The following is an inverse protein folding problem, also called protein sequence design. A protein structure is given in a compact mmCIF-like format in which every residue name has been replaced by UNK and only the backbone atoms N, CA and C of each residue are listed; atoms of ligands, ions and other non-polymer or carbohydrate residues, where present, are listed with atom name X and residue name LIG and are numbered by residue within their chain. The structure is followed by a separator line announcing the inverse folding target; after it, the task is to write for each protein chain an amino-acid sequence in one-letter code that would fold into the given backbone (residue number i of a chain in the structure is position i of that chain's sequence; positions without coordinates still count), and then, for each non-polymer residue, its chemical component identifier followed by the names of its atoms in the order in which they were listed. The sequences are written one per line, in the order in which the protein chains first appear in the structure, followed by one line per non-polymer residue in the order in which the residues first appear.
data_IF_927113820370
#
_entry.id   IF_927113820370
#
_cell.length_a   1.000
_cell.length_b   1.000
_cell.length_c   1.000
_cell.angle_alpha   90.00
_cell.angle_beta   90.00
_cell.angle_gamma   90.00
#
_symmetry.space_group_name_H-M   'P 1'
#
loop_
_entity.id
_entity.type
_entity.pdbx_description
1 polymer ?
#
# COMPACT_ATOMS: atom_id res chain seq x y z
N UNK A 1 -27.63 66.67 70.48
CA UNK A 1 -28.82 66.05 70.21
C UNK A 1 -28.71 64.84 70.08
N UNK A 2 -29.47 63.89 70.50
CA UNK A 2 -29.47 62.07 70.12
C UNK A 2 -30.04 62.23 68.97
N UNK A 3 -30.27 61.32 68.29
CA UNK A 3 -29.70 59.71 68.64
C UNK A 3 -29.51 58.75 67.61
N UNK A 4 -29.00 57.65 68.04
CA UNK A 4 -28.87 56.40 67.42
C UNK A 4 -29.15 55.64 65.66
N UNK A 5 -28.86 54.52 65.27
CA UNK A 5 -28.65 54.14 64.07
C UNK A 5 -28.89 53.39 63.15
N UNK A 6 -28.29 53.16 62.04
CA UNK A 6 -29.39 51.86 61.12
C UNK A 6 -28.53 51.52 59.93
N UNK A 7 -28.46 50.34 59.61
CA UNK A 7 -27.65 49.86 58.34
C UNK A 7 -28.40 50.13 56.70
N UNK A 8 -27.61 49.42 55.96
CA UNK A 8 -27.63 48.96 54.83
C UNK A 8 -27.81 49.75 53.43
N UNK A 9 -26.84 50.10 52.17
CA UNK A 9 -27.70 49.13 50.57
C UNK A 9 -26.27 49.59 49.98
N UNK A 10 -25.78 48.14 49.88
CA UNK A 10 -26.41 47.26 48.35
C UNK A 10 -25.44 48.17 46.98
N UNK A 11 -24.47 47.86 46.11
CA UNK A 11 -24.76 47.50 44.53
C UNK A 11 -23.61 48.58 43.98
N UNK A 12 -22.49 47.21 43.69
CA UNK A 12 -22.34 46.89 42.32
C UNK A 12 -21.29 45.54 42.19
N UNK A 13 -21.53 44.10 41.82
CA UNK A 13 -20.99 43.37 42.19
C UNK A 13 -20.10 43.65 40.21
N UNK A 14 -18.48 43.73 40.26
CA UNK A 14 -17.87 43.43 39.46
C UNK A 14 -17.39 41.80 38.78
N UNK A 15 -18.17 41.28 38.37
CA UNK A 15 -17.64 39.98 37.64
C UNK A 15 -16.45 39.74 37.04
N UNK A 16 -15.23 39.58 37.58
CA UNK A 16 -14.12 39.45 37.01
C UNK A 16 -14.42 38.03 36.00
N UNK A 17 -14.40 37.94 35.16
CA UNK A 17 -14.74 36.66 33.50
C UNK A 17 -13.40 36.26 34.38
N UNK A 18 -12.57 34.98 35.02
CA UNK A 18 -11.11 34.16 35.06
C UNK A 18 -11.71 33.48 33.58
N UNK A 19 -10.91 33.81 32.42
CA UNK A 19 -11.01 32.94 31.42
C UNK A 19 -9.77 31.64 31.59
N UNK A 20 -10.73 30.77 32.04
CA UNK A 20 -10.21 29.27 32.09
C UNK A 20 -9.28 29.34 30.62
N UNK A 21 -8.20 29.14 30.78
CA UNK A 21 -7.21 29.02 29.73
C UNK A 21 -7.76 27.02 29.84
N UNK A 22 -8.94 26.93 28.87
CA UNK A 22 -8.70 25.26 28.59
C UNK A 22 -7.52 24.90 27.48
N UNK A 23 -6.63 24.79 28.18
CA UNK A 23 -5.26 23.72 27.24
C UNK A 23 -5.94 22.48 26.00
N UNK A 24 -6.74 23.02 25.18
CA UNK A 24 -7.26 22.07 24.42
C UNK A 24 -5.82 20.91 24.37
N UNK A 25 -6.01 19.85 24.62
CA UNK A 25 -5.27 18.57 24.41
C UNK A 25 -5.07 18.87 22.81
N UNK A 26 -3.59 18.62 22.39
CA UNK A 26 -3.27 18.62 20.71
C UNK A 26 -4.16 17.55 20.41
N UNK A 27 -4.82 17.16 19.33
CA UNK A 27 -4.80 16.15 18.67
C UNK A 27 -4.01 15.38 18.34
N UNK A 28 -3.94 13.65 19.11
CA UNK A 28 -2.81 12.77 19.20
C UNK A 28 -1.99 12.56 17.24
N UNK A 29 -1.29 12.66 17.01
CA UNK A 29 -0.30 12.62 15.68
C UNK A 29 -1.46 11.34 15.51
N UNK A 30 -2.48 11.50 14.15
CA UNK A 30 -3.14 10.22 13.32
C UNK A 30 -2.29 8.87 13.52
N UNK A 31 -2.07 7.95 13.66
CA UNK A 31 -2.02 6.82 13.50
C UNK A 31 -2.10 6.13 12.20
N UNK A 32 -2.90 7.03 11.00
CA UNK A 32 -4.64 6.03 10.83
C UNK A 32 -4.06 5.39 9.55
N UNK A 33 -2.63 5.68 8.99
CA UNK A 33 -2.46 5.02 7.67
C UNK A 33 -1.59 3.49 8.18
N UNK A 34 -2.05 2.08 7.34
CA UNK A 34 -1.58 1.35 7.82
C UNK A 34 -1.07 0.89 6.17
N UNK A 35 0.15 0.94 6.10
CA UNK A 35 1.13 0.02 4.73
C UNK A 35 0.58 -0.96 4.60
N UNK A 36 0.29 -1.66 3.78
CA UNK A 36 -0.16 -3.43 3.57
C UNK A 36 1.07 -3.64 2.09
N UNK A 37 2.02 -4.31 2.33
CA UNK A 37 2.62 -4.84 0.87
C UNK A 37 2.92 -6.07 0.90
N UNK A 38 3.05 -6.25 -0.83
CA UNK A 38 3.61 -7.60 -1.30
C UNK A 38 4.97 -7.65 -1.69
N UNK A 39 5.85 -8.37 -1.44
CA UNK A 39 6.95 -8.81 -2.49
C UNK A 39 7.43 -9.80 -2.40
N UNK A 40 7.77 -10.73 -3.14
CA UNK A 40 8.84 -11.26 -3.74
C UNK A 40 10.40 -10.85 -2.94
N UNK A 41 10.69 -12.01 -2.52
CA UNK A 41 12.23 -11.97 -1.97
C UNK A 41 13.08 -12.56 -2.88
N UNK A 42 13.81 -12.51 -3.67
CA UNK A 42 14.23 -13.66 -4.92
C UNK A 42 15.16 -14.50 -3.67
N UNK A 43 14.53 -15.85 -3.25
CA UNK A 43 15.68 -16.76 -3.06
C UNK A 43 16.01 -16.11 -1.20
N UNK A 44 14.99 -15.67 -0.48
CA UNK A 44 15.23 -15.00 0.95
C UNK A 44 15.86 -16.63 1.62
N UNK A 45 17.05 -16.44 1.85
CA UNK A 45 17.81 -17.16 3.00
C UNK A 45 18.74 -18.32 2.13
N UNK A 46 18.93 -18.24 0.98
CA UNK A 46 19.67 -19.17 0.21
C UNK A 46 21.17 -18.43 -0.26
N UNK A 47 22.16 -18.95 0.10
CA UNK A 47 23.26 -18.83 -0.54
C UNK A 47 23.87 -17.25 0.28
N UNK A 48 25.26 -16.57 0.21
CA UNK A 48 25.64 -15.69 1.31
C UNK A 48 25.64 -14.04 0.56
N UNK A 49 24.97 -13.79 -0.59
CA UNK A 49 24.54 -12.22 -1.14
C UNK A 49 24.01 -11.36 -1.07
N UNK A 50 23.03 -11.90 -0.04
CA UNK A 50 21.63 -11.26 0.20
C UNK A 50 22.38 -10.25 1.25
N UNK A 51 21.71 -9.21 1.16
CA UNK A 51 22.44 -7.99 1.80
C UNK A 51 21.17 -7.57 2.59
N UNK A 52 20.97 -8.23 3.83
CA UNK A 52 20.01 -8.20 4.94
C UNK A 52 19.38 -6.94 5.23
N UNK A 53 20.51 -5.72 5.32
CA UNK A 53 20.28 -4.46 5.94
C UNK A 53 19.54 -3.90 4.44
N UNK A 54 19.48 -3.96 3.58
CA UNK A 54 18.90 -3.16 2.57
C UNK A 54 17.89 -3.66 2.07
N UNK A 55 17.57 -4.93 2.12
CA UNK A 55 16.20 -5.85 2.50
C UNK A 55 15.32 -4.99 3.66
N UNK A 56 15.97 -5.13 4.54
CA UNK A 56 15.11 -4.21 5.64
C UNK A 56 14.92 -3.32 5.53
N UNK A 57 16.09 -2.66 5.35
CA UNK A 57 15.81 -0.89 4.41
C UNK A 57 14.30 -0.75 3.55
N UNK A 58 13.88 -1.46 2.91
CA UNK A 58 12.97 -1.61 1.95
C UNK A 58 11.57 -2.01 2.93
N UNK A 59 11.83 -3.72 3.40
CA UNK A 59 10.40 -3.85 3.87
C UNK A 59 9.90 -3.43 5.50
N UNK A 60 11.25 -2.43 6.13
CA UNK A 60 10.55 -1.64 6.90
C UNK A 60 9.60 -0.39 6.81
N UNK A 61 9.20 -0.22 5.42
CA UNK A 61 8.53 0.81 5.20
C UNK A 61 6.92 0.25 5.37
N UNK A 62 6.72 -1.41 5.24
CA UNK A 62 5.59 -1.47 5.47
C UNK A 62 5.13 -1.82 7.22
N UNK A 63 3.51 -1.82 7.55
CA UNK A 63 3.17 -2.37 8.82
C UNK A 63 2.58 -3.63 8.80
N UNK A 64 2.64 -4.34 7.27
CA UNK A 64 2.44 -5.54 6.98
C UNK A 64 3.08 -6.13 5.18
N UNK A 65 3.58 -7.32 5.34
CA UNK A 65 4.43 -7.36 4.25
C UNK A 65 4.12 -8.97 3.75
N UNK A 66 3.65 -9.03 2.71
CA UNK A 66 3.27 -10.94 2.60
C UNK A 66 4.88 -11.00 1.83
N UNK A 67 5.43 -11.86 1.92
CA UNK A 67 6.93 -12.09 1.78
C UNK A 67 6.79 -13.86 0.78
N UNK A 68 6.96 -13.38 -0.26
CA UNK A 68 7.32 -15.03 -1.24
C UNK A 68 8.57 -15.27 -1.27
N UNK A 69 9.50 -16.28 -2.18
CA UNK A 69 10.13 -16.93 -1.75
C UNK A 69 11.65 -16.91 -0.70
N UNK A 70 10.51 -17.12 0.45
CA UNK A 70 11.28 -17.74 1.57
C UNK A 70 11.56 -18.96 1.96
N UNK A 71 13.12 -19.31 1.40
CA UNK A 71 13.68 -20.05 1.59
C UNK A 71 14.39 -20.94 2.62
N UNK A 72 14.27 -20.46 3.83
CA UNK A 72 14.63 -21.09 5.00
C UNK A 72 14.13 -20.34 6.10
N UNK A 73 14.07 -20.82 6.95
CA UNK A 73 13.41 -19.94 8.70
C UNK A 73 14.60 -19.12 8.99
N UNK A 74 15.93 -19.81 8.63
CA UNK A 74 17.25 -18.65 9.76
C UNK A 74 17.09 -17.26 8.78
N UNK A 75 17.18 -17.61 7.34
CA UNK A 75 16.71 -16.43 6.80
C UNK A 75 15.71 -15.39 6.62
N UNK A 76 14.59 -15.80 7.14
CA UNK A 76 13.81 -15.46 7.96
C UNK A 76 13.50 -14.91 9.15
N UNK A 77 14.31 -15.16 9.79
CA UNK A 77 14.95 -14.66 11.47
C UNK A 77 16.11 -13.63 11.09
N UNK A 78 17.29 -13.94 10.35
CA UNK A 78 17.91 -13.13 10.01
C UNK A 78 17.03 -11.71 9.32
N UNK A 79 16.50 -11.96 8.80
CA UNK A 79 15.42 -10.30 8.29
C UNK A 79 14.26 -9.78 9.28
N UNK A 80 13.99 -10.47 10.23
CA UNK A 80 13.50 -9.89 11.46
C UNK A 80 14.35 -9.16 12.20
N UNK A 81 15.69 -9.65 12.80
CA UNK A 81 16.45 -8.96 13.82
C UNK A 81 16.99 -7.67 12.70
N UNK A 82 17.17 -8.01 11.77
CA UNK A 82 17.60 -6.83 10.83
C UNK A 82 16.55 -5.62 10.48
N UNK A 83 15.60 -6.01 10.46
CA UNK A 83 14.38 -4.87 10.49
C UNK A 83 13.99 -4.22 11.90
N UNK A 84 14.13 -5.35 13.38
CA UNK A 84 14.07 -4.44 14.41
C UNK A 84 15.13 -3.75 14.35
N UNK A 85 16.65 -4.13 14.12
CA UNK A 85 17.73 -3.19 14.24
C UNK A 85 17.53 -1.34 13.48
N UNK A 86 16.91 -2.06 12.42
CA UNK A 86 17.10 -1.10 10.83
C UNK A 86 16.14 0.31 11.47
N UNK A 87 14.57 -0.40 11.92
CA UNK A 87 13.30 0.51 12.07
C UNK A 87 13.61 0.78 13.82
N UNK A 88 13.94 0.11 14.61
CA UNK A 88 13.98 0.26 16.14
C UNK A 88 12.58 -0.28 16.47
N UNK A 89 11.99 -0.66 16.11
CA UNK A 89 10.30 -1.08 16.74
C UNK A 89 10.35 -2.42 16.17
N UNK A 90 9.25 -3.58 17.13
CA UNK A 90 9.42 -4.70 17.33
C UNK A 90 8.46 -5.27 16.19
N UNK A 91 8.97 -6.43 14.97
CA UNK A 91 8.65 -6.83 14.21
C UNK A 91 8.42 -8.55 14.84
N UNK A 92 7.19 -9.23 14.28
CA UNK A 92 6.99 -10.09 13.92
C UNK A 92 6.81 -11.35 12.65
N UNK A 93 6.81 -12.44 12.42
CA UNK A 93 6.38 -12.66 11.10
C UNK A 93 5.69 -14.37 11.39
N UNK A 94 4.60 -14.20 10.72
CA UNK A 94 3.84 -15.62 10.65
C UNK A 94 4.04 -15.90 9.06
N UNK A 95 4.33 -17.19 9.55
CA UNK A 95 4.52 -17.89 8.00
C UNK A 95 4.08 -19.49 7.87
N UNK A 96 4.39 -19.79 6.93
CA UNK A 96 4.14 -21.09 6.26
C UNK A 96 4.47 -22.41 6.15
N UNK A 97 4.17 -23.64 6.74
CA UNK A 97 5.09 -24.66 5.98
C UNK A 97 5.68 -24.48 4.44
N UNK A 98 6.49 -25.23 4.25
CA UNK A 98 7.54 -25.44 3.08
C UNK A 98 6.36 -26.20 1.67
N UNK A 99 6.24 -25.53 0.71
CA UNK A 99 5.62 -25.16 -0.11
C UNK A 99 5.82 -25.55 -1.64
N UNK A 100 5.25 -26.55 -2.55
CA UNK A 100 6.29 -26.73 -3.87
C UNK A 100 5.90 -27.92 -4.14
N UNK A 101 6.02 -28.44 -5.12
CA UNK A 101 6.41 -29.86 -5.56
C UNK A 101 7.49 -30.20 -6.18
N UNK A 102 8.11 -31.20 -5.89
CA UNK A 102 9.57 -32.05 -5.80
C UNK A 102 10.20 -31.36 -4.75
N UNK A 103 11.67 -31.04 -4.97
CA UNK A 103 13.02 -30.55 -4.18
C UNK A 103 13.07 -28.90 -3.67
N UNK A 104 12.43 -28.17 -4.91
CA UNK A 104 12.30 -26.84 -4.66
C UNK A 104 10.98 -26.65 -3.84
N UNK A 105 11.07 -25.79 -2.38
CA UNK A 105 10.23 -25.52 -2.12
C UNK A 105 10.56 -23.96 -1.48
N UNK A 106 9.53 -23.76 -0.85
CA UNK A 106 9.63 -22.26 -0.29
C UNK A 106 8.59 -21.84 0.75
N UNK A 107 8.46 -20.96 1.42
CA UNK A 107 7.60 -20.71 2.56
C UNK A 107 6.84 -19.41 1.97
N UNK A 108 5.99 -18.94 2.46
CA UNK A 108 5.21 -17.75 2.51
C UNK A 108 5.32 -16.96 4.07
N UNK A 109 5.57 -15.67 4.10
CA UNK A 109 5.34 -14.86 5.63
C UNK A 109 4.93 -13.94 5.22
N UNK A 110 4.02 -13.84 6.52
CA UNK A 110 3.64 -12.04 6.74
C UNK A 110 4.41 -11.82 7.70
N UNK A 111 5.34 -10.83 7.54
CA UNK A 111 5.89 -9.78 8.29
C UNK A 111 5.24 -8.60 8.71
N UNK A 112 5.11 -8.19 9.72
CA UNK A 112 4.35 -7.12 10.67
C UNK A 112 4.87 -7.14 12.27
N UNK A 113 4.20 -5.65 12.43
CA UNK A 113 4.06 -4.64 13.68
C UNK A 113 3.23 -4.45 14.62
N UNK A 114 3.65 -5.24 15.60
CA UNK A 114 2.68 -5.45 16.46
C UNK A 114 1.78 -4.27 16.98
N UNK A 115 2.57 -3.37 17.06
CA UNK A 115 2.10 -1.63 17.26
C UNK A 115 0.87 -1.06 16.21
N UNK A 116 0.99 -2.03 15.10
CA UNK A 116 -0.35 -1.22 13.81
C UNK A 116 -0.48 -2.40 13.83
N UNK A 117 -0.33 -3.66 13.75
CA UNK A 117 -1.06 -5.08 12.89
C UNK A 117 -1.50 -5.95 14.27
N UNK A 118 -2.38 -6.73 13.86
CA UNK A 118 -2.91 -7.41 15.58
C UNK A 118 -2.99 -8.68 13.68
N UNK A 119 -2.21 -9.60 14.28
CA UNK A 119 -2.54 -11.17 13.61
C UNK A 119 -3.95 -11.81 14.66
N UNK A 120 -5.06 -11.85 13.94
CA UNK A 120 -6.66 -12.48 14.85
C UNK A 120 -6.40 -13.48 14.60
N UNK A 121 -6.82 -14.51 13.18
CA UNK A 121 -6.84 -15.73 13.17
C UNK A 121 -6.20 -16.43 11.76
N UNK A 122 -7.04 -17.19 11.25
CA UNK A 122 -6.89 -17.75 10.31
C UNK A 122 -5.45 -18.22 9.03
N UNK A 123 -4.52 -18.48 9.89
CA UNK A 123 -3.55 -18.92 8.92
C UNK A 123 -3.37 -20.27 8.54
N UNK A 124 -4.27 -20.51 7.14
CA UNK A 124 -4.11 -21.37 6.60
C UNK A 124 -3.48 -21.41 5.29
N UNK A 125 -2.89 -22.69 4.75
CA UNK A 125 -2.38 -23.05 3.26
C UNK A 125 -3.69 -23.60 2.46
N UNK A 126 -4.35 -23.12 1.63
CA UNK A 126 -5.33 -23.20 0.57
C UNK A 126 -5.19 -24.91 0.63
N UNK A 127 -5.95 -25.80 0.64
CA UNK A 127 -6.37 -27.19 0.73
C UNK A 127 -7.05 -26.97 -1.08
N UNK A 128 -6.04 -27.66 -1.90
CA UNK A 128 -6.02 -27.69 -3.15
C UNK A 128 -6.27 -28.92 -3.82
N UNK A 129 -7.96 -29.11 -3.00
CA UNK A 129 -8.83 -30.54 -4.14
C UNK A 129 -8.15 -30.88 -5.48
N UNK A 130 -8.26 -29.89 -6.25
CA UNK A 130 -8.17 -30.24 -7.48
C UNK A 130 -6.57 -30.12 -7.98
N UNK A 131 -5.73 -29.95 -7.16
CA UNK A 131 -4.01 -30.32 -6.89
C UNK A 131 -3.28 -29.31 -8.67
N UNK A 132 -4.04 -28.46 -8.53
CA UNK A 132 -3.61 -27.10 -9.61
C UNK A 132 -2.65 -26.69 -9.29
N UNK A 133 -2.33 -26.13 -7.88
CA UNK A 133 -1.06 -24.85 -8.08
C UNK A 133 -0.09 -26.06 -7.26
N UNK A 134 1.30 -25.37 -7.82
CA UNK A 134 2.55 -25.40 -7.24
C UNK A 134 2.98 -25.79 -5.55
N UNK A 135 2.22 -24.81 -5.58
CA UNK A 135 2.35 -23.59 -4.54
C UNK A 135 1.04 -23.02 -3.90
N UNK A 136 0.50 -23.97 -3.18
CA UNK A 136 -0.76 -23.76 -2.16
C UNK A 136 -1.03 -22.11 -1.36
N UNK A 137 -1.25 -20.98 -2.34
CA UNK A 137 -1.87 -19.70 -1.30
C UNK A 137 -1.52 -20.15 0.22
N UNK A 138 -1.44 -18.96 0.66
CA UNK A 138 -0.97 -18.64 2.33
C UNK A 138 -2.19 -17.87 3.20
N UNK A 139 -2.99 -17.62 3.43
CA UNK A 139 -3.95 -16.52 4.27
C UNK A 139 -3.95 -16.35 5.31
N UNK A 140 -3.87 -14.96 5.90
CA UNK A 140 -4.26 -15.04 7.53
C UNK A 140 -5.07 -14.03 7.94
N UNK A 141 -6.06 -13.50 8.65
CA UNK A 141 -6.88 -12.66 8.78
C UNK A 141 -5.92 -11.81 9.62
N UNK A 142 -5.99 -10.46 9.41
CA UNK A 142 -5.58 -9.32 10.22
C UNK A 142 -6.43 -8.40 10.20
N UNK A 143 -5.99 -7.35 11.67
CA UNK A 143 -6.59 -6.10 12.05
C UNK A 143 -5.94 -4.85 11.75
N UNK A 144 -5.91 -3.94 11.13
CA UNK A 144 -5.46 -2.36 11.22
C UNK A 144 -5.67 -1.64 12.87
N UNK A 145 -4.68 -0.94 13.37
CA UNK A 145 -4.62 -0.43 14.79
C UNK A 145 -5.58 0.71 15.13
N UNK A 146 -6.57 1.58 13.79
CA UNK A 146 -8.09 1.51 13.86
C UNK A 146 -8.59 0.69 13.15
N UNK A 147 -8.80 -0.34 13.56
CA UNK A 147 -9.68 -1.74 13.88
C UNK A 147 -10.49 -2.30 12.78
N UNK A 148 -9.67 -1.83 11.31
CA UNK A 148 -10.53 -2.63 10.27
C UNK A 148 -10.10 -4.18 10.10
N UNK A 149 -10.83 -5.42 10.53
CA UNK A 149 -10.15 -6.60 9.91
C UNK A 149 -10.40 -6.40 8.64
N UNK A 150 -9.34 -7.74 8.15
CA UNK A 150 -9.16 -7.85 6.80
C UNK A 150 -8.51 -9.41 6.78
N UNK A 151 -8.64 -9.53 5.16
CA UNK A 151 -7.97 -10.96 4.81
C UNK A 151 -6.66 -10.88 3.93
N UNK A 152 -5.75 -11.38 3.98
CA UNK A 152 -4.51 -11.01 3.16
C UNK A 152 -4.19 -12.40 3.40
N UNK A 153 -4.18 -12.60 1.50
CA UNK A 153 -3.56 -13.47 1.16
C UNK A 153 -2.02 -13.86 0.51
N UNK A 154 -1.71 -14.67 0.42
CA UNK A 154 0.02 -14.50 -0.75
C UNK A 154 -0.20 -15.72 -1.65
N UNK A 155 0.17 -15.56 -2.83
CA UNK A 155 0.13 -16.50 -4.25
C UNK A 155 1.55 -15.69 -4.55
N UNK A 156 2.37 -17.22 -4.89
CA UNK A 156 3.47 -17.26 -5.74
C UNK A 156 3.51 -18.19 -6.76
N UNK A 157 2.25 -17.31 -7.97
CA UNK A 157 2.14 -18.86 -9.51
C UNK A 157 3.50 -19.01 -10.24
N UNK A 158 3.61 -20.22 -10.85
CA UNK A 158 4.70 -20.62 -11.28
C UNK A 158 5.00 -20.05 -12.63
N UNK A 159 6.49 -19.64 -12.36
CA UNK A 159 7.04 -19.23 -13.60
C UNK A 159 7.52 -20.57 -14.33
N UNK A 160 7.82 -19.90 -15.89
CA UNK A 160 8.74 -20.86 -16.98
C UNK A 160 7.66 -20.70 -18.02
N UNK A 161 7.68 -21.97 -19.16
CA UNK A 161 7.92 -21.70 -20.69
C UNK A 161 6.28 -22.13 -21.45
N UNK A 162 6.05 -22.66 -20.22
CA UNK A 162 4.02 -23.02 -20.28
C UNK A 162 3.31 -21.96 -19.83
N UNK A 163 3.15 -20.58 -20.68
CA UNK A 163 2.34 -19.66 -19.90
C UNK A 163 0.63 -20.31 -20.13
N UNK A 164 -0.02 -21.34 -20.23
CA UNK A 164 -0.80 -22.00 -20.24
C UNK A 164 -0.87 -22.99 -18.69
N UNK A 165 0.30 -23.30 -17.89
CA UNK A 165 0.37 -23.44 -16.52
C UNK A 165 0.27 -22.36 -15.95
N UNK A 166 0.55 -21.08 -16.07
CA UNK A 166 0.23 -20.39 -15.24
C UNK A 166 -1.10 -19.70 -15.40
N UNK A 167 -1.62 -19.43 -16.33
CA UNK A 167 -2.92 -18.94 -16.41
C UNK A 167 -3.94 -20.10 -16.01
N UNK A 168 -3.59 -21.35 -16.13
CA UNK A 168 -4.33 -22.13 -14.93
C UNK A 168 -4.44 -22.10 -13.56
N UNK A 169 -3.24 -21.96 -12.85
CA UNK A 169 -3.06 -21.22 -11.54
C UNK A 169 -3.84 -20.04 -11.38
N UNK A 170 -3.91 -19.22 -12.10
CA UNK A 170 -4.32 -17.60 -12.19
C UNK A 170 -5.75 -17.63 -12.30
N UNK A 171 -6.47 -18.83 -13.29
CA UNK A 171 -7.72 -19.24 -12.78
C UNK A 171 -8.85 -19.65 -11.56
N UNK A 172 -7.45 -20.82 -11.12
CA UNK A 172 -7.87 -21.33 -9.90
C UNK A 172 -7.91 -20.60 -8.84
N UNK A 173 -7.43 -19.41 -8.78
CA UNK A 173 -7.90 -18.11 -7.54
C UNK A 173 -8.92 -17.63 -7.79
N UNK A 174 -9.71 -17.99 -8.34
CA UNK A 174 -11.37 -17.86 -8.35
C UNK A 174 -11.99 -18.54 -7.30
N UNK A 175 -11.44 -20.09 -7.14
CA UNK A 175 -12.35 -21.07 -6.51
C UNK A 175 -11.73 -20.76 -5.46
N UNK A 176 -10.17 -20.22 -5.03
CA UNK A 176 -9.31 -19.81 -4.00
C UNK A 176 -10.08 -18.70 -3.02
N UNK A 177 -10.33 -17.71 -3.77
CA UNK A 177 -11.55 -16.20 -3.89
C UNK A 177 -12.54 -17.16 -2.88
N UNK A 178 -13.34 -17.91 -3.57
CA UNK A 178 -14.70 -18.35 -3.13
C UNK A 178 -14.48 -19.04 -1.88
N UNK A 179 -13.89 -19.72 -1.39
CA UNK A 179 -12.93 -20.41 -0.30
C UNK A 179 -12.96 -19.48 1.07
N UNK A 180 -12.04 -18.46 0.76
CA UNK A 180 -11.94 -17.31 1.54
C UNK A 180 -12.84 -16.97 1.67
N UNK A 181 -13.94 -16.22 0.96
CA UNK A 181 -15.26 -15.70 0.92
C UNK A 181 -16.23 -16.82 1.87
N UNK A 182 -16.58 -17.79 1.79
CA UNK A 182 -16.90 -18.64 2.94
C UNK A 182 -15.92 -19.25 4.41
N UNK A 183 -14.83 -18.90 4.57
CA UNK A 183 -14.23 -19.51 5.67
C UNK A 183 -14.29 -17.69 6.44
N UNK A 184 -14.59 -16.67 6.19
CA UNK A 184 -14.33 -15.20 6.34
C UNK A 184 -15.20 -14.56 5.70
N UNK A 185 -16.65 -15.02 6.14
CA UNK A 185 -17.95 -14.02 5.49
C UNK A 185 -17.75 -12.57 6.04
N UNK A 186 -18.01 -11.58 5.36
CA UNK A 186 -17.95 -10.26 5.46
C UNK A 186 -16.87 -10.09 5.41
N UNK A 187 -15.61 -10.19 5.36
CA UNK A 187 -14.22 -9.81 5.75
C UNK A 187 -13.87 -9.33 4.17
N UNK A 188 -13.35 -7.98 3.79
CA UNK A 188 -12.35 -7.42 2.71
C UNK A 188 -11.41 -8.72 2.39
N UNK A 189 -11.22 -9.50 1.46
CA UNK A 189 -10.43 -10.48 1.02
C UNK A 189 -9.38 -10.02 -0.18
N UNK A 190 -8.12 -9.63 0.30
CA UNK A 190 -6.82 -9.38 -0.48
C UNK A 190 -5.84 -10.59 -0.88
N UNK A 191 -5.64 -10.27 -2.21
CA UNK A 191 -4.86 -11.52 -2.78
C UNK A 191 -3.69 -10.92 -3.61
N UNK A 192 -2.94 -11.18 -2.67
CA UNK A 192 -1.43 -10.45 -3.19
C UNK A 192 -0.42 -11.11 -3.49
N UNK A 193 0.68 -11.20 -3.98
CA UNK A 193 1.82 -12.23 -4.69
C UNK A 193 2.30 -11.76 -5.77
N UNK A 194 3.56 -12.48 -6.37
CA UNK A 194 4.18 -12.59 -7.58
C UNK A 194 2.83 -13.80 -8.33
N UNK A 195 2.11 -13.11 -9.57
CA UNK A 195 1.70 -13.93 -10.14
C UNK A 195 2.26 -14.17 -11.30
N UNK A 196 3.33 -13.92 -11.95
CA UNK A 196 4.15 -14.20 -12.88
C UNK A 196 3.26 -13.98 -14.33
N UNK A 197 2.34 -12.98 -14.10
CA UNK A 197 1.68 -12.82 -15.23
C UNK A 197 0.58 -11.42 -15.36
N UNK A 198 0.44 -10.64 -16.03
CA UNK A 198 0.15 -9.66 -16.42
C UNK A 198 -1.67 -9.58 -16.08
N UNK A 199 -2.26 -8.70 -15.44
CA UNK A 199 -3.32 -7.67 -14.64
C UNK A 199 -4.20 -8.26 -15.94
N UNK A 200 -3.87 -7.49 -17.22
CA UNK A 200 -4.82 -7.85 -18.15
C UNK A 200 -4.82 -8.94 -18.78
N UNK A 201 -4.06 -10.47 -18.95
CA UNK A 201 -4.34 -11.95 -19.46
C UNK A 201 -5.53 -11.83 -18.80
N UNK A 202 -5.92 -12.94 -20.30
CA UNK A 202 -7.81 -13.54 -20.06
C UNK A 202 -7.78 -14.11 -18.91
N UNK A 203 -7.19 -14.88 -18.33
CA UNK A 203 -6.95 -16.19 -17.27
C UNK A 203 -7.48 -15.41 -16.01
N UNK A 204 -7.55 -14.11 -15.60
CA UNK A 204 -7.97 -13.12 -14.99
C UNK A 204 -9.91 -12.96 -14.67
N UNK A 205 -10.53 -13.44 -16.19
CA UNK A 205 -11.33 -13.50 -16.23
C UNK A 205 -12.77 -13.93 -15.38
N UNK A 206 -12.13 -14.76 -14.65
CA UNK A 206 -13.06 -15.68 -13.95
C UNK A 206 -13.01 -14.42 -12.40
N UNK A 207 -11.48 -14.90 -12.03
CA UNK A 207 -11.03 -14.21 -10.53
C UNK A 207 -11.12 -12.62 -10.43
N UNK A 208 -11.28 -12.31 -11.30
CA UNK A 208 -12.13 -10.42 -11.50
C UNK A 208 -13.43 -10.35 -11.67
N UNK A 209 -14.14 -11.26 -11.24
CA UNK A 209 -15.91 -10.89 -11.04
C UNK A 209 -15.57 -10.58 -9.85
N UNK A 210 -14.95 -10.99 -8.95
CA UNK A 210 -14.62 -10.83 -7.61
C UNK A 210 -13.89 -9.83 -7.47
N UNK A 211 -13.05 -9.79 -7.87
CA UNK A 211 -11.93 -9.00 -8.00
C UNK A 211 -11.64 -7.85 -8.35
N UNK A 212 -10.18 -6.72 -7.95
CA UNK A 212 -9.94 -5.55 -9.22
C UNK A 212 -8.75 -5.34 -8.92
N UNK A 213 -7.75 -5.62 -9.85
CA UNK A 213 -6.27 -4.98 -9.53
C UNK A 213 -5.57 -4.06 -9.37
N UNK A 214 -5.02 -3.83 -8.21
CA UNK A 214 -4.81 -2.20 -7.63
C UNK A 214 -4.15 -1.57 -8.78
N UNK A 215 -3.07 -2.63 -9.24
CA UNK A 215 -1.41 -2.08 -10.37
C UNK A 215 -1.98 -2.74 -11.68
N UNK A 216 -2.23 -1.66 -12.72
CA UNK A 216 -2.79 -1.92 -13.87
C UNK A 216 -1.59 -1.80 -15.08
N UNK A 217 -0.61 -0.17 -14.31
CA UNK A 217 0.47 0.07 -15.38
C UNK A 217 1.51 0.30 -14.70
N UNK A 218 2.57 0.27 -15.46
CA UNK A 218 4.05 0.08 -14.74
C UNK A 218 5.14 -1.32 -15.14
N UNK A 219 5.94 -1.69 -14.26
CA UNK A 219 6.27 -2.92 -14.01
C UNK A 219 7.09 -3.30 -13.10
N UNK A 220 6.47 -4.46 -12.21
CA UNK A 220 7.58 -4.61 -10.96
C UNK A 220 8.98 -5.70 -11.29
N UNK A 221 9.12 -6.30 -12.39
CA UNK A 221 10.11 -7.28 -12.40
C UNK A 221 11.39 -6.39 -12.65
N UNK A 222 12.52 -6.32 -12.01
CA UNK A 222 13.50 -5.51 -12.84
C UNK A 222 14.11 -6.26 -13.63
N UNK A 223 14.27 -5.30 -14.07
CA UNK A 223 15.21 -5.37 -16.25
C UNK A 223 16.64 -5.62 -15.70
N UNK A 224 17.57 -6.07 -16.48
CA UNK A 224 19.05 -6.41 -16.53
C UNK A 224 19.44 -5.07 -17.04
N UNK A 225 18.97 -4.07 -17.48
CA UNK A 225 19.92 -2.79 -17.32
C UNK A 225 19.19 -1.94 -15.97
N UNK A 226 20.78 -0.79 -15.93
CA UNK A 226 20.15 0.12 -14.89
C UNK A 226 18.94 1.10 -15.16
N UNK A 227 17.98 1.51 -14.30
CA UNK A 227 16.71 2.34 -14.55
C UNK A 227 15.60 1.24 -15.38
N UNK A 228 15.56 0.25 -15.16
CA UNK A 228 14.42 -0.63 -16.55
C UNK A 228 14.10 -1.51 -15.79
N UNK A 229 12.57 -1.43 -15.85
CA UNK A 229 11.08 -2.53 -15.42
C UNK A 229 11.17 -3.15 -16.32
N UNK A 230 10.26 -4.80 -16.17
CA UNK A 230 10.30 -5.42 -17.76
C UNK A 230 9.04 -5.52 -17.73
N UNK A 231 8.16 -6.47 -16.16
CA UNK A 231 7.26 -7.23 -16.33
C UNK A 231 6.29 -6.49 -15.41
N UNK A 232 5.23 -6.40 -15.26
CA UNK A 232 3.35 -6.41 -14.28
C UNK A 232 3.33 -7.54 -13.17
N UNK A 233 3.86 -8.09 -12.89
CA UNK A 233 3.60 -9.30 -12.65
C UNK A 233 3.25 -9.69 -10.85
N UNK A 234 4.05 -8.78 -10.24
CA UNK A 234 3.26 -8.44 -8.93
C UNK A 234 2.20 -7.81 -8.54
N UNK A 235 1.50 -8.34 -7.84
CA UNK A 235 -0.20 -7.09 -7.55
C UNK A 235 -0.86 -7.47 -5.92
N UNK A 236 -1.47 -6.47 -6.03
CA UNK A 236 -2.19 -7.09 -5.07
C UNK A 236 -3.99 -6.86 -5.57
N UNK A 237 -5.12 -8.02 -5.53
CA UNK A 237 -5.85 -7.78 -5.98
C UNK A 237 -7.04 -7.37 -4.55
N UNK A 238 -7.91 -6.56 -4.64
CA UNK A 238 -8.63 -5.70 -3.65
C UNK A 238 -10.11 -6.84 -4.22
N UNK A 239 -11.06 -6.67 -3.23
CA UNK A 239 -12.48 -7.27 -3.63
C UNK A 239 -13.23 -6.30 -4.01
N UNK A 240 -14.01 -6.77 -5.16
CA UNK A 240 -15.08 -5.27 -5.71
C UNK A 240 -16.16 -5.79 -5.44
N UNK A 241 -17.01 -4.67 -5.29
CA UNK A 241 -18.65 -4.78 -5.04
C UNK A 241 -18.58 -4.47 -3.45
N UNK A 242 -17.40 -3.79 -2.61
CA UNK A 242 -17.24 -3.43 -1.51
C UNK A 242 -16.91 -2.07 -1.38
N UNK A 243 -17.13 -1.34 -0.60
CA UNK A 243 -16.88 -0.51 0.08
C UNK A 243 -15.43 -0.67 1.04
N UNK A 244 -13.88 0.04 0.25
CA UNK A 244 -13.03 0.30 1.13
C UNK A 244 -11.92 0.89 1.53
N UNK A 245 -11.73 1.26 2.51
CA UNK A 245 -11.14 2.40 3.45
C UNK A 245 -9.42 2.43 2.83
N UNK A 246 -9.43 2.06 1.17
CA UNK A 246 -7.97 2.17 0.30
C UNK A 246 -8.07 3.78 -0.08
N UNK A 247 -6.59 4.31 0.82
CA UNK A 247 -6.50 5.80 0.39
C UNK A 247 -5.08 5.89 -0.44
N UNK A 248 -4.76 4.84 -0.83
CA UNK A 248 -3.56 4.66 -2.04
C UNK A 248 -3.06 3.62 -2.68
N UNK A 249 -1.99 3.49 -3.55
CA UNK A 249 -1.80 1.84 -3.57
C UNK A 249 -0.31 2.35 -5.14
N UNK A 250 0.61 1.34 -4.79
CA UNK A 250 1.68 1.65 -6.03
C UNK A 250 2.85 0.59 -6.09
N UNK A 251 3.75 0.95 -7.04
CA UNK A 251 5.05 0.18 -6.83
C UNK A 251 6.28 0.76 -5.88
N UNK A 252 6.74 0.21 -5.43
CA UNK A 252 8.20 1.13 -4.66
C UNK A 252 9.18 0.78 -5.35
N UNK A 253 9.93 1.43 -6.51
CA UNK A 253 10.75 1.55 -7.41
C UNK A 253 12.07 1.90 -6.21
N UNK A 254 12.63 0.57 -5.39
CA UNK A 254 13.77 0.74 -4.26
C UNK A 254 14.91 0.86 -4.22
N UNK A 255 15.40 0.38 -5.78
CA UNK A 255 16.68 0.77 -5.99
C UNK A 255 17.08 2.42 -6.77
N UNK A 256 16.36 2.77 -7.18
CA UNK A 256 16.57 4.08 -7.31
C UNK A 256 15.65 4.90 -6.29
N UNK A 257 14.74 4.76 -5.81
CA UNK A 257 14.30 6.00 -4.86
C UNK A 257 14.81 5.60 -3.15
N UNK A 258 15.14 4.63 -2.77
CA UNK A 258 14.96 4.38 -1.61
C UNK A 258 16.87 4.03 -1.38
N UNK A 259 17.42 2.81 -2.05
CA UNK A 259 18.61 2.25 -1.85
C UNK A 259 19.76 3.42 -2.59
N UNK A 260 19.94 4.19 -3.75
CA UNK A 260 20.52 4.87 -4.56
C UNK A 260 20.84 3.46 -5.22
N UNK A 261 21.03 2.71 -5.08
CA UNK A 261 22.27 1.41 -5.97
C UNK A 261 21.46 0.78 -7.04
N UNK A 262 22.09 0.60 -8.52
CA UNK A 262 21.93 0.30 -9.74
C UNK A 262 20.73 -1.21 -9.78
N UNK A 263 19.88 -1.39 -10.43
CA UNK A 263 19.18 -2.65 -11.03
C UNK A 263 20.42 -3.96 -10.90
N UNK A 264 21.13 -3.86 -11.55
CA UNK A 264 22.28 -5.27 -11.03
C UNK A 264 22.18 -5.51 -9.89
N UNK A 265 22.59 -4.41 -8.83
CA UNK A 265 23.43 -4.65 -7.32
C UNK A 265 22.03 -5.35 -6.56
N UNK A 266 20.65 -4.42 -6.97
CA UNK A 266 19.02 -4.41 -6.40
C UNK A 266 19.50 -6.24 -6.64
N UNK A 267 19.08 -6.58 -7.79
CA UNK A 267 18.74 -7.92 -8.81
C UNK A 267 19.64 -9.05 -8.05
N UNK A 268 20.75 -8.91 -7.87
CA UNK A 268 21.66 -9.66 -7.13
C UNK A 268 21.58 -9.72 -5.60
N UNK A 269 21.58 -8.83 -4.80
CA UNK A 269 21.93 -8.79 -3.71
C UNK A 269 20.85 -8.27 -2.55
N UNK A 270 19.42 -7.84 -3.09
CA UNK A 270 17.96 -7.74 -2.33
C UNK A 270 17.19 -8.29 -3.11
N UNK A 271 16.67 -7.76 -4.34
CA UNK A 271 15.58 -8.77 -4.57
C UNK A 271 15.17 -8.37 -6.55
N UNK A 272 15.12 -8.94 -7.52
CA UNK A 272 14.84 -8.47 -8.48
C UNK A 272 13.09 -8.42 -8.89
N UNK A 273 12.88 -8.44 -7.97
CA UNK A 273 10.62 -7.92 -8.12
C UNK A 273 10.97 -6.25 -6.97
N UNK A 274 10.35 -5.48 -7.75
CA UNK A 274 9.41 -4.49 -6.64
C UNK A 274 8.37 -4.76 -5.78
N UNK A 275 8.57 -4.77 -4.70
CA UNK A 275 7.34 -4.53 -3.68
C UNK A 275 5.88 -3.50 -3.95
N UNK A 276 5.35 -4.18 -4.43
CA UNK A 276 3.57 -3.51 -4.65
C UNK A 276 3.04 -3.36 -3.26
N UNK A 277 1.93 -2.41 -2.82
CA UNK A 277 1.46 -1.49 -1.78
C UNK A 277 -0.04 -1.23 -1.84
N UNK A 278 -0.92 -1.43 -0.51
CA UNK A 278 -1.38 -0.14 -0.62
C UNK A 278 -1.97 0.45 0.55
N UNK A 279 -2.31 1.35 0.67
CA UNK A 279 -2.49 1.80 2.16
C UNK A 279 -3.76 2.41 2.57
N UNK A 280 -4.50 1.62 3.60
CA UNK A 280 -5.63 1.40 4.51
C UNK A 280 -5.79 2.53 5.69
N UNK A 281 -6.64 3.33 5.63
CA UNK A 281 -7.04 4.58 5.95
C UNK A 281 -8.69 4.75 6.59
N UNK A 282 -9.20 4.02 7.60
CA UNK A 282 -10.47 3.98 8.09
C UNK A 282 -11.16 5.65 8.58
N UNK A 283 -10.50 6.13 8.30
CA UNK A 283 -10.70 7.48 8.27
C UNK A 283 -11.11 8.28 6.78
N UNK A 284 -10.33 8.28 5.79
CA UNK A 284 -10.56 8.66 4.82
C UNK A 284 -12.33 7.65 3.94
N UNK A 285 -12.82 8.60 2.58
CA UNK A 285 -13.23 8.16 2.22
C UNK A 285 -13.08 6.83 1.19
N UNK A 286 -14.11 5.97 1.49
CA UNK A 286 -14.35 4.45 0.81
C UNK A 286 -14.20 4.79 -0.55
N UNK A 287 -13.31 3.70 -1.02
CA UNK A 287 -13.44 3.30 -2.77
C UNK A 287 -14.37 2.49 -3.10
N UNK A 288 -15.43 2.31 -4.03
CA UNK A 288 -15.80 0.87 -4.16
C UNK A 288 -15.44 0.38 -5.60
N UNK A 289 -14.69 -0.68 -5.68
CA UNK A 289 -14.15 -1.21 -6.73
C UNK A 289 -15.31 -2.07 -7.95
N UNK A 290 -15.38 -2.15 -9.36
CA UNK A 290 -15.99 -2.53 -9.99
C UNK A 290 -15.50 -4.20 -10.67
N UNK A 291 -16.12 -4.76 -10.54
CA UNK A 291 -15.44 -6.14 -11.26
C UNK A 291 -14.13 -5.91 -12.37
N UNK A 292 -12.95 -6.63 -12.52
CA UNK A 292 -12.04 -6.81 -13.88
C UNK A 292 -12.53 -7.96 -14.54
N UNK A 293 -13.28 -7.54 -15.84
CA UNK A 293 -13.29 -8.14 -16.57
C UNK A 293 -12.49 -8.30 -17.62
N UNK A 294 -11.31 -8.02 -17.81
CA UNK A 294 -10.23 -8.37 -18.70
C UNK A 294 -10.09 -7.91 -19.68
N UNK A 295 -10.15 -6.51 -19.90
CA UNK A 295 -9.78 -5.54 -20.87
C UNK A 295 -8.57 -4.91 -20.86
N UNK A 296 -7.53 -5.59 -21.61
CA UNK A 296 -6.62 -4.79 -22.19
C UNK A 296 -6.70 -3.52 -23.07
N UNK A 297 -6.05 -2.61 -23.17
CA UNK A 297 -6.52 -1.25 -23.79
C UNK A 297 -6.97 -1.41 -25.07
N UNK A 298 -8.34 -1.40 -24.83
CA UNK A 298 -9.54 -0.76 -26.28
C UNK A 298 -10.64 -0.21 -25.61
N UNK A 299 -10.86 0.56 -25.45
CA UNK A 299 -12.73 0.85 -25.41
C UNK A 299 -12.78 1.05 -23.32
N UNK A 300 -11.96 1.45 -22.89
CA UNK A 300 -12.59 2.42 -21.61
C UNK A 300 -11.87 3.90 -21.87
N UNK A 301 -13.09 4.93 -21.82
CA UNK A 301 -12.37 5.96 -22.04
C UNK A 301 -12.19 6.56 -20.74
N UNK A 302 -11.04 7.05 -20.58
CA UNK A 302 -10.30 7.94 -19.60
C UNK A 302 -11.83 7.87 -18.16
N UNK A 303 -11.84 7.02 -17.14
CA UNK A 303 -12.28 7.39 -15.94
C UNK A 303 -11.20 8.30 -15.50
N UNK A 304 -10.73 9.23 -16.13
CA UNK A 304 -9.87 10.76 -15.08
C UNK A 304 -10.78 10.56 -13.99
N UNK A 305 -10.32 9.71 -13.09
CA UNK A 305 -10.45 10.44 -11.69
C UNK A 305 -9.38 11.95 -12.07
N UNK A 306 -10.22 13.01 -12.36
CA UNK A 306 -9.47 14.16 -12.11
C UNK A 306 -9.44 14.50 -10.81
N UNK A 307 -8.42 14.64 -9.94
CA UNK A 307 -8.36 15.16 -9.02
C UNK A 307 -8.94 16.37 -9.46
N UNK A 308 -9.75 17.22 -9.11
CA UNK A 308 -9.98 18.78 -9.20
C UNK A 308 -9.27 19.37 -9.12
N UNK A 309 -8.84 20.02 -10.20
CA UNK A 309 -6.91 20.64 -10.62
C UNK A 309 -7.25 21.73 -9.60
N UNK A 310 -6.49 21.97 -8.45
CA UNK A 310 -6.17 23.08 -7.50
C UNK A 310 -6.26 24.23 -8.83
N UNK A 311 -7.26 25.26 -8.45
CA UNK A 311 -7.75 26.67 -9.21
C UNK A 311 -6.47 27.35 -10.09
N UNK A 312 -4.97 27.33 -8.81
CA UNK A 312 -3.86 27.49 -9.07
C UNK A 312 -2.27 26.75 -9.49
N UNK A 313 -2.16 26.78 -10.25
CA UNK A 313 -0.58 25.71 -10.29
C UNK A 313 0.19 26.59 -11.02
N UNK A 314 1.35 26.81 -9.68
CA UNK A 314 2.82 27.48 -9.69
C UNK A 314 3.80 26.44 -10.34
N UNK A 315 5.24 26.77 -10.85
CA UNK A 315 6.39 26.86 -11.38
C UNK A 315 6.70 26.84 -10.32
N UNK A 316 7.99 26.56 -9.46
CA UNK A 316 8.15 26.44 -8.47
C UNK A 316 9.75 27.03 -8.92
N UNK A 317 10.20 26.72 -9.94
CA UNK A 317 11.54 27.15 -10.94
C UNK A 317 11.55 28.50 -11.54
N UNK A 318 10.15 29.09 -11.46
CA UNK A 318 9.87 30.46 -12.41
C UNK A 318 9.20 31.00 -11.06
N UNK A 319 8.91 30.98 -10.15
CA UNK A 319 7.73 31.77 -9.28
C UNK A 319 6.41 32.09 -10.28
N UNK A 320 6.04 31.77 -10.95
CA UNK A 320 4.96 32.30 -12.05
C UNK A 320 3.40 30.67 -11.80
N UNK A 321 2.36 31.43 -11.52
CA UNK A 321 1.22 30.72 -11.85
C UNK A 321 0.67 30.70 -12.53
N UNK A 322 -0.55 29.76 -13.04
CA UNK A 322 -1.82 29.61 -13.92
C UNK A 322 -2.84 29.44 -13.34
N UNK A 323 -3.72 29.93 -13.76
CA UNK A 323 -4.82 29.65 -13.57
C UNK A 323 -5.50 29.03 -14.67
N UNK A 324 -7.00 27.83 -14.16
CA UNK A 324 -7.74 27.31 -14.92
C UNK A 324 -8.34 28.02 -16.24
N UNK A 325 -7.94 27.71 -17.19
CA UNK A 325 -7.84 28.05 -18.77
C UNK A 325 -7.16 29.43 -19.35
N UNK A 326 -5.59 29.04 -18.60
CA UNK A 326 -4.81 30.32 -19.33
C UNK A 326 -4.06 29.06 -19.92
N UNK A 327 -3.01 29.24 -21.40
CA UNK A 327 -1.96 28.92 -22.14
C UNK A 327 -1.29 27.49 -21.85
N UNK A 328 -1.09 28.55 -20.33
CA UNK A 328 0.32 27.55 -19.83
C UNK A 328 0.37 26.28 -18.43
N UNK A 329 -1.52 26.58 -18.35
CA UNK A 329 -1.94 26.00 -17.31
C UNK A 329 -1.80 24.57 -17.34
N UNK A 330 -1.35 23.57 -18.12
CA UNK A 330 -1.02 22.27 -18.24
C UNK A 330 0.64 22.07 -18.43
N UNK A 331 1.46 23.23 -19.06
CA UNK A 331 2.53 23.45 -19.20
C UNK A 331 3.39 23.08 -18.17
N UNK A 332 3.18 23.36 -17.39
CA UNK A 332 4.33 22.82 -16.27
C UNK A 332 4.41 21.96 -15.73
N UNK A 333 5.95 21.22 -15.63
CA UNK A 333 6.10 19.47 -15.45
C UNK A 333 5.69 19.51 -13.94
N UNK A 334 5.57 18.17 -14.12
CA UNK A 334 4.97 17.73 -12.55
C UNK A 334 5.80 17.62 -11.78
N UNK A 335 7.13 17.78 -12.03
CA UNK A 335 8.04 17.50 -10.57
C UNK A 335 8.61 19.69 -10.39
N UNK A 336 8.32 20.22 -11.10
CA UNK A 336 8.38 21.67 -10.68
C UNK A 336 6.76 22.37 -10.26
N UNK A 337 6.12 21.79 -10.19
CA UNK A 337 4.47 22.09 -10.13
C UNK A 337 4.41 22.55 -8.38
N UNK A 338 3.78 23.55 -8.17
CA UNK A 338 3.43 23.91 -6.64
C UNK A 338 1.85 24.19 -6.67
N UNK A 339 0.87 23.43 -5.88
CA UNK A 339 -0.13 23.28 -5.90
C UNK A 339 -0.93 24.63 -5.39
N UNK A 340 -1.38 25.32 -5.32
CA UNK A 340 -2.20 26.33 -4.64
C UNK A 340 -4.05 26.22 -4.90
N UNK A 341 -4.48 26.40 -4.03
CA UNK A 341 -6.37 26.45 -3.92
C UNK A 341 -6.75 27.73 -4.24
N UNK A 342 -6.12 28.75 -4.13
CA UNK A 342 -6.34 29.99 -4.44
C UNK A 342 -5.45 31.06 -4.97
N UNK A 343 -5.46 32.09 -6.29
CA UNK A 343 -4.44 33.02 -6.24
C UNK A 343 -4.00 33.52 -5.36
N UNK A 344 -4.69 33.87 -4.09
CA UNK A 344 -4.53 34.72 -3.01
C UNK A 344 -3.47 33.93 -2.35
N UNK A 345 -3.47 32.12 -2.46
CA UNK A 345 -2.09 31.75 -1.54
C UNK A 345 -1.18 31.73 -2.51
N UNK A 346 -1.40 32.09 -3.65
CA UNK A 346 0.01 31.80 -4.62
C UNK A 346 0.23 33.21 -4.43
N UNK A 347 -0.04 33.89 -4.23
CA UNK A 347 0.65 35.61 -4.61
C UNK A 347 1.43 35.40 -2.90
N UNK A 348 0.53 34.85 -1.62
CA UNK A 348 1.38 34.77 -0.44
C UNK A 348 2.63 33.96 -0.35
N UNK A 349 2.30 33.29 -1.21
CA UNK A 349 3.56 32.33 -1.55
C UNK A 349 4.96 32.52 -2.48
N UNK A 350 4.66 34.17 -2.63
CA UNK A 350 6.10 34.86 -3.65
C UNK A 350 5.18 34.43 -5.20
N UNK A 351 4.24 33.80 -5.63
CA UNK A 351 4.02 33.71 -7.04
C UNK A 351 3.33 34.50 -7.70
N UNK A 352 3.91 34.70 -9.03
CA UNK A 352 2.69 36.10 -9.44
C UNK A 352 2.27 35.10 -10.67
N UNK A 353 1.18 36.25 -10.97
CA UNK A 353 0.82 35.09 -12.28
C UNK A 353 1.49 35.74 -13.29
N UNK A 354 1.30 34.72 -14.61
CA UNK A 354 1.74 34.81 -15.83
C UNK A 354 1.03 35.70 -16.44
N UNK A 355 1.82 36.60 -17.39
CA UNK A 355 1.16 37.47 -18.13
C UNK A 355 0.28 37.25 -19.28
N UNK A 356 0.30 35.79 -19.76
CA UNK A 356 -0.49 34.93 -20.43
C UNK A 356 -1.64 34.51 -19.99
N UNK A 357 -1.97 34.85 -18.73
CA UNK A 357 -2.77 34.82 -18.36
C UNK A 357 -3.55 36.22 -17.78
#
# INVERSE_FOLDING_TARGET
MTPLPFRRALGRTVLAAAIALSAAATPGVSIAETFVGSWNIRNLGWGDQKDHEAVAAVAGRYDLLAVQEVMTEEGLEHLLVELERTTGVRWQALKSHRVGRGSYKEMYAFLFRPDRIEWVDGAVVYIDDRDVFEREPFSAVFRSADGGDFVLASAHLIYGDSVDRRRREAAALAGYRDWLEEAFPGLPVFIAGDFNLQPSDTAWSEPGRKSFPLIRDGATTLGKRNGSYANLYDNIWAPSGMDLPIAGFGIDEFPAELLRITHEQARAEVSDHAPVFMVLDESVATVRFEPWLGSGPRDQADVSIEPSLPAVIGNSNSGIYHVEGCPGYSRTSQRNRALFDSEAEALTAGYRRARNC
#
